data_IF_916640474434
#
_entry.id   IF_916640474434
#
_cell.length_a   1.000
_cell.length_b   1.000
_cell.length_c   1.000
_cell.angle_alpha   90.00
_cell.angle_beta   90.00
_cell.angle_gamma   90.00
#
_symmetry.space_group_name_H-M   'P 1'
#
loop_
_entity.id
_entity.type
_entity.pdbx_description
1 polymer ?
#
# COMPACT_ATOMS: atom_id res chain seq x y z
N UNK A 1 -4.71 0.45 18.74
CA UNK A 1 -6.18 0.30 18.91
C UNK A 1 -6.94 1.58 17.66
N UNK A 2 -7.56 1.13 16.76
CA UNK A 2 -7.96 2.09 15.81
C UNK A 2 -9.29 2.59 16.22
N UNK A 3 -9.28 4.17 16.60
CA UNK A 3 -10.34 4.53 17.19
C UNK A 3 -11.62 4.77 16.47
N UNK A 4 -12.50 4.73 16.54
CA UNK A 4 -14.05 4.38 15.82
C UNK A 4 -14.14 5.69 14.56
N UNK A 5 -13.47 5.72 13.78
CA UNK A 5 -13.85 6.48 12.55
C UNK A 5 -14.95 5.62 11.85
N UNK A 6 -15.99 5.91 11.50
CA UNK A 6 -17.38 5.96 10.66
C UNK A 6 -16.94 5.72 9.86
N UNK A 7 -16.66 4.94 8.78
CA UNK A 7 -16.69 4.33 7.51
C UNK A 7 -16.34 2.93 7.28
N UNK A 8 -16.08 2.69 5.57
CA UNK A 8 -15.85 1.53 5.10
C UNK A 8 -14.50 1.25 5.52
N UNK A 9 -14.27 0.09 5.22
CA UNK A 9 -12.47 -0.70 5.74
C UNK A 9 -11.77 0.96 5.30
N UNK A 10 -12.04 1.41 3.93
CA UNK A 10 -10.83 2.13 2.98
C UNK A 10 -10.92 3.27 4.02
N UNK A 11 -11.86 3.89 4.18
CA UNK A 11 -12.00 5.58 5.23
C UNK A 11 -10.99 5.31 6.60
N UNK A 12 -11.02 4.06 6.73
CA UNK A 12 -9.79 3.64 8.20
C UNK A 12 -8.63 3.90 7.95
N UNK A 13 -8.27 3.60 6.46
CA UNK A 13 -6.89 3.41 6.18
C UNK A 13 -6.15 4.31 5.42
N UNK A 14 -7.30 4.85 4.61
CA UNK A 14 -6.84 6.34 3.82
C UNK A 14 -6.26 7.25 4.57
N UNK A 15 -6.14 7.63 5.87
CA UNK A 15 -5.43 8.77 6.64
C UNK A 15 -3.59 8.04 6.70
N UNK A 16 -3.18 6.27 7.01
CA UNK A 16 -2.18 6.14 6.04
C UNK A 16 -2.15 5.97 5.70
N UNK A 17 -2.54 5.72 4.27
CA UNK A 17 -1.81 5.75 3.06
C UNK A 17 -1.54 7.45 2.23
N UNK A 18 -1.84 7.93 2.92
CA UNK A 18 -1.86 9.92 2.25
C UNK A 18 -0.70 10.12 2.08
N UNK A 19 0.38 9.66 3.36
CA UNK A 19 2.37 10.27 3.13
C UNK A 19 2.57 8.83 1.59
N UNK A 20 2.46 7.79 1.25
CA UNK A 20 2.13 6.98 0.16
C UNK A 20 2.02 8.26 -0.91
N UNK A 21 0.46 8.54 -0.63
CA UNK A 21 -0.15 9.31 -2.09
C UNK A 21 0.34 10.42 -2.16
N UNK A 22 1.19 11.26 -1.21
CA UNK A 22 2.07 12.54 -1.78
C UNK A 22 3.33 11.87 -1.96
N UNK A 23 3.71 10.90 -1.18
CA UNK A 23 5.06 10.61 -1.93
C UNK A 23 5.41 10.29 -3.77
N UNK A 24 4.29 9.60 -4.16
CA UNK A 24 3.66 9.56 -5.41
C UNK A 24 3.96 10.51 -6.30
N UNK A 25 3.14 12.00 -5.58
CA UNK A 25 2.77 12.87 -6.57
C UNK A 25 4.11 13.95 -6.45
N UNK A 26 5.07 13.35 -5.53
CA UNK A 26 6.45 14.32 -5.75
C UNK A 26 7.07 13.65 -6.84
N UNK A 27 7.07 12.38 -7.37
CA UNK A 27 7.77 11.69 -8.20
C UNK A 27 7.09 11.50 -9.73
N UNK A 28 5.57 11.58 -10.03
CA UNK A 28 4.97 11.64 -10.75
C UNK A 28 4.01 12.51 -11.03
N UNK A 29 3.54 13.06 -12.42
CA UNK A 29 2.82 13.87 -12.66
C UNK A 29 0.90 13.68 -12.24
N UNK A 30 0.57 14.22 -11.17
CA UNK A 30 -0.31 14.50 -10.92
C UNK A 30 -2.06 13.77 -11.43
N UNK A 31 -1.58 14.64 -12.94
CA UNK A 31 -2.46 13.60 -13.26
C UNK A 31 -2.34 12.57 -14.32
N UNK A 32 -0.87 12.31 -14.01
CA UNK A 32 -1.18 10.28 -14.42
C UNK A 32 -1.31 9.53 -13.18
N UNK A 33 -1.21 9.51 -11.89
CA UNK A 33 -1.84 8.95 -10.97
C UNK A 33 -2.80 8.38 -11.05
N UNK A 34 -3.73 8.70 -10.97
CA UNK A 34 -5.34 8.39 -10.84
C UNK A 34 -5.77 7.29 -12.35
N UNK A 35 -4.81 7.38 -12.75
CA UNK A 35 -4.96 6.59 -14.79
C UNK A 35 -4.42 5.47 -14.36
N UNK A 36 -3.15 5.47 -13.63
CA UNK A 36 -2.09 4.30 -13.05
C UNK A 36 -2.61 3.08 -11.76
N UNK A 37 -3.20 4.40 -10.83
CA UNK A 37 -4.15 3.27 -9.86
C UNK A 37 -5.16 2.86 -10.20
N UNK A 38 -6.09 3.53 -11.54
CA UNK A 38 -7.31 2.87 -11.96
C UNK A 38 -7.17 1.67 -12.96
N UNK A 39 -5.84 1.57 -14.06
CA UNK A 39 -5.29 0.80 -14.21
C UNK A 39 -4.71 -0.58 -13.72
N UNK A 40 -4.44 -0.34 -12.47
CA UNK A 40 -3.63 -1.12 -11.36
C UNK A 40 -2.06 -1.51 -11.55
N UNK A 41 -1.83 -0.73 -12.43
CA UNK A 41 0.10 -0.75 -12.12
C UNK A 41 0.30 0.29 -10.86
N UNK A 42 -0.16 1.14 -10.10
CA UNK A 42 0.35 0.92 -9.21
C UNK A 42 -0.69 0.81 -8.12
N UNK A 43 -0.41 0.05 -6.88
CA UNK A 43 -1.51 -0.19 -6.08
C UNK A 43 -1.03 -0.32 -4.43
N UNK A 44 -1.43 0.55 -3.86
CA UNK A 44 -0.80 1.14 -2.79
C UNK A 44 -2.09 0.08 -1.49
N UNK A 45 -1.60 -0.91 -1.09
CA UNK A 45 -2.61 -1.96 -0.05
C UNK A 45 -1.95 -2.51 1.44
N UNK A 46 -2.59 -2.89 1.89
CA UNK A 46 -1.99 -2.59 3.24
C UNK A 46 -1.42 -4.68 3.24
N UNK A 47 -0.60 -4.67 4.34
CA UNK A 47 0.52 -5.51 4.31
C UNK A 47 -0.32 -7.41 4.11
N UNK A 48 -1.06 -7.12 5.37
CA UNK A 48 -2.47 -8.33 5.35
C UNK A 48 -2.82 -8.91 3.47
N UNK A 49 -3.15 -7.68 2.40
CA UNK A 49 -3.45 -8.11 1.36
C UNK A 49 -2.71 -9.06 0.31
N UNK A 50 -1.00 -8.65 0.28
CA UNK A 50 0.00 -9.51 0.31
C UNK A 50 0.06 -10.78 0.43
N UNK A 51 -0.53 -11.59 1.39
CA UNK A 51 -0.66 -13.17 1.49
C UNK A 51 -1.43 -13.64 0.20
N UNK A 52 -0.82 -14.61 -0.01
CA UNK A 52 -1.58 -15.58 -1.08
C UNK A 52 -1.58 -14.64 -2.82
N UNK A 53 -0.24 -13.74 -2.75
CA UNK A 53 -0.49 -12.93 -4.03
C UNK A 53 1.08 -13.90 -4.75
N UNK A 54 1.07 -13.65 -6.09
CA UNK A 54 1.92 -13.95 -6.54
C UNK A 54 2.73 -12.80 -7.46
N UNK A 55 3.70 -12.30 -7.48
CA UNK A 55 3.62 -10.46 -7.56
C UNK A 55 4.91 -10.78 -8.89
N UNK A 56 4.97 -10.82 -9.87
CA UNK A 56 5.86 -11.04 -11.26
C UNK A 56 6.18 -9.51 -11.64
N UNK A 57 6.63 -9.16 -11.96
CA UNK A 57 7.63 -8.12 -13.35
C UNK A 57 6.76 -6.53 -12.23
N UNK A 58 7.07 -6.49 -10.80
CA UNK A 58 6.74 -5.51 -9.78
C UNK A 58 7.95 -5.32 -9.14
N UNK A 59 7.57 -3.69 -8.81
CA UNK A 59 8.52 -3.18 -7.97
C UNK A 59 7.36 -3.29 -6.86
N UNK A 60 8.08 -3.57 -5.43
CA UNK A 60 7.34 -3.84 -4.21
C UNK A 60 8.04 -2.96 -3.00
N UNK A 61 7.36 -2.13 -2.87
CA UNK A 61 8.08 -1.29 -1.53
C UNK A 61 7.37 -1.48 -0.14
N UNK A 62 8.06 -1.94 1.09
CA UNK A 62 7.14 -1.75 2.00
C UNK A 62 7.96 -0.84 3.17
N UNK A 63 6.54 0.14 3.37
CA UNK A 63 6.92 1.55 3.91
C UNK A 63 7.06 0.53 5.86
N UNK A 64 7.34 2.03 6.43
CA UNK A 64 7.21 1.38 7.72
C UNK A 64 7.61 -0.12 8.62
N UNK A 65 8.57 -0.43 7.49
CA UNK A 65 9.19 -2.40 8.05
C UNK A 65 8.91 -2.53 9.33
N UNK A 66 9.60 -1.30 10.49
CA UNK A 66 10.32 -1.67 11.35
C UNK A 66 8.93 -2.25 12.50
N UNK A 67 7.50 -1.62 11.85
CA UNK A 67 6.72 -2.04 12.56
C UNK A 67 5.72 -3.69 12.15
N UNK A 68 6.55 -4.28 11.72
CA UNK A 68 6.20 -5.76 10.95
C UNK A 68 7.04 -6.46 12.09
N UNK A 69 6.07 -8.06 12.15
CA UNK A 69 6.88 -8.92 12.48
C UNK A 69 7.53 -9.94 11.87
N UNK A 70 8.44 -10.83 12.14
CA UNK A 70 9.46 -11.44 11.70
C UNK A 70 8.70 -12.91 10.40
N UNK A 71 7.83 -12.78 11.09
CA UNK A 71 6.84 -13.89 10.12
C UNK A 71 6.13 -13.01 9.12
N UNK A 72 5.35 -11.77 8.92
CA UNK A 72 5.25 -10.73 8.25
C UNK A 72 6.06 -9.94 6.88
N UNK A 73 7.59 -10.27 7.75
CA UNK A 73 9.00 -9.85 6.75
C UNK A 73 9.25 -11.11 6.39
N UNK A 74 9.30 -12.36 6.69
CA UNK A 74 9.24 -13.40 5.77
C UNK A 74 8.14 -13.63 4.59
N UNK A 75 6.89 -13.26 5.23
CA UNK A 75 5.48 -13.62 4.49
C UNK A 75 5.63 -12.41 3.45
N UNK A 76 6.11 -11.12 3.68
CA UNK A 76 6.54 -10.13 2.28
C UNK A 76 7.74 -10.76 1.55
N UNK A 77 8.67 -10.75 1.67
CA UNK A 77 10.37 -11.41 0.99
C UNK A 77 10.14 -12.70 0.17
N UNK A 78 9.01 -13.29 0.44
CA UNK A 78 8.69 -14.97 -0.21
C UNK A 78 7.43 -14.41 -1.13
N UNK A 79 7.20 -13.19 -1.62
CA UNK A 79 6.48 -13.04 -2.85
C UNK A 79 6.65 -12.18 -4.16
#
# INVERSE_FOLDING_TARGET
RLGFLPGTLFDKIDPYLRPLYDALHDMLDPDSIPRLMAAGTIEVAPLAYMRGRTLNDAFIILDEAQNTSAEQMKMFLTR
#
